data_IF_811640826731
#
_entry.id   IF_811640826731
#
_cell.length_a   1.000
_cell.length_b   1.000
_cell.length_c   1.000
_cell.angle_alpha   90.00
_cell.angle_beta   90.00
_cell.angle_gamma   90.00
#
_symmetry.space_group_name_H-M   'P 1'
#
loop_
_entity.id
_entity.type
_entity.pdbx_description
1 polymer ?
#
# COMPACT_ATOMS: atom_id res chain seq x y z
N UNK A 1 16.86 -6.03 -6.46
CA UNK A 1 15.81 -6.86 -6.56
C UNK A 1 14.66 -7.33 -7.76
N UNK A 2 14.87 -8.74 -7.57
CA UNK A 2 14.27 -9.10 -9.14
C UNK A 2 12.27 -8.67 -8.84
N UNK A 3 12.22 -9.29 -10.29
CA UNK A 3 10.23 -9.06 -10.15
C UNK A 3 10.01 -10.04 -9.29
N UNK A 4 10.17 -11.38 -9.31
CA UNK A 4 9.88 -12.37 -8.67
C UNK A 4 9.83 -11.60 -6.99
N UNK A 5 10.88 -11.22 -6.90
CA UNK A 5 11.33 -10.93 -4.91
C UNK A 5 10.29 -9.55 -4.90
N UNK A 6 9.99 -8.71 -5.73
CA UNK A 6 9.11 -7.41 -5.62
C UNK A 6 7.61 -8.43 -5.50
N UNK A 7 7.47 -9.63 -5.93
CA UNK A 7 5.79 -10.11 -5.70
C UNK A 7 6.00 -10.28 -4.31
N UNK A 8 6.98 -11.00 -4.10
CA UNK A 8 7.11 -11.22 -1.87
C UNK A 8 7.19 -9.91 -1.47
N UNK A 9 7.67 -8.49 -1.79
CA UNK A 9 7.58 -7.58 -1.21
C UNK A 9 5.85 -7.07 -0.70
N UNK A 10 5.73 -7.01 -1.89
CA UNK A 10 4.09 -6.64 -1.62
C UNK A 10 3.36 -7.39 -1.11
N UNK A 11 3.88 -9.06 -1.24
CA UNK A 11 3.09 -9.77 0.11
C UNK A 11 3.18 -9.61 1.04
N UNK A 12 4.25 -9.32 2.10
CA UNK A 12 4.55 -8.90 3.11
C UNK A 12 4.43 -7.46 3.62
N UNK A 13 3.79 -7.20 2.62
CA UNK A 13 3.51 -5.50 2.97
C UNK A 13 2.20 -5.41 3.26
N UNK A 14 1.17 -6.22 2.51
CA UNK A 14 0.28 -6.51 2.57
C UNK A 14 -0.38 -6.97 4.18
N UNK A 15 1.13 -8.12 4.64
CA UNK A 15 0.47 -8.91 5.85
C UNK A 15 -0.50 -10.12 5.75
N UNK A 16 -0.41 -10.60 4.00
CA UNK A 16 -0.99 -11.64 3.24
C UNK A 16 -0.02 -12.79 3.33
N UNK A 17 -0.98 -14.05 4.01
CA UNK A 17 -0.15 -15.21 3.48
C UNK A 17 0.10 -15.58 1.91
N UNK A 18 0.71 -16.89 1.45
CA UNK A 18 0.86 -17.14 0.24
C UNK A 18 -0.51 -17.84 -0.04
N UNK A 19 -1.03 -18.46 0.81
CA UNK A 19 -2.14 -19.08 -0.10
C UNK A 19 -3.55 -17.65 -0.02
N UNK A 20 -3.40 -16.70 0.63
CA UNK A 20 -4.35 -15.45 0.37
C UNK A 20 -4.06 -15.07 -0.19
N UNK A 21 -2.57 -14.61 -0.44
CA UNK A 21 -2.46 -13.34 -1.87
C UNK A 21 -3.04 -14.24 -3.28
N UNK A 22 -2.41 -15.50 -3.21
CA UNK A 22 -2.43 -16.15 -4.29
C UNK A 22 -4.48 -16.64 -5.08
N UNK A 23 -4.43 -16.78 -3.89
CA UNK A 23 -6.49 -16.63 -4.26
C UNK A 23 -7.27 -15.21 -4.37
N UNK A 24 -6.75 -14.62 -4.34
CA UNK A 24 -7.23 -12.89 -4.40
C UNK A 24 -6.59 -12.81 -5.80
N UNK A 25 -5.72 -13.60 -6.31
CA UNK A 25 -5.24 -13.55 -8.48
C UNK A 25 -5.62 -14.89 -8.59
N UNK A 26 -6.05 -16.02 -8.32
CA UNK A 26 -6.42 -17.40 -9.03
C UNK A 26 -4.93 -17.77 -9.04
N UNK A 27 -4.19 -18.29 -8.32
CA UNK A 27 -3.19 -18.75 -8.02
C UNK A 27 -3.02 -19.84 -6.76
N UNK A 28 -2.46 -21.08 -7.07
CA UNK A 28 -2.03 -21.71 -5.46
C UNK A 28 -0.81 -21.68 -4.45
N UNK A 29 -0.93 -21.80 -3.57
CA UNK A 29 0.02 -21.69 -3.06
C UNK A 29 1.57 -21.86 -3.27
N UNK A 30 1.31 -22.98 -4.05
CA UNK A 30 2.57 -23.63 -4.72
C UNK A 30 3.09 -22.96 -5.67
N UNK A 31 1.81 -22.49 -6.43
CA UNK A 31 2.54 -21.65 -7.19
C UNK A 31 2.97 -20.59 -7.27
N UNK A 32 2.48 -19.59 -6.11
CA UNK A 32 3.03 -18.71 -5.61
C UNK A 32 4.43 -18.89 -4.95
N UNK A 33 4.46 -19.67 -4.09
CA UNK A 33 6.00 -20.17 -3.57
C UNK A 33 6.99 -19.99 -4.45
N UNK A 34 6.69 -21.02 -5.81
CA UNK A 34 7.62 -21.56 -7.01
C UNK A 34 7.79 -19.27 -7.62
N UNK A 35 6.75 -18.90 -7.94
CA UNK A 35 7.41 -17.57 -8.57
C UNK A 35 8.51 -16.47 -7.48
N UNK A 36 7.87 -16.45 -5.99
CA UNK A 36 8.36 -15.40 -4.91
C UNK A 36 9.83 -16.65 -5.13
N UNK A 37 10.18 -17.49 -5.27
CA UNK A 37 11.83 -17.92 -4.86
C UNK A 37 12.30 -18.18 -6.27
N UNK A 38 11.63 -17.31 -7.18
CA UNK A 38 12.45 -17.44 -8.92
C UNK A 38 12.28 -18.93 -9.68
N UNK A 39 11.23 -20.06 -8.96
CA UNK A 39 11.76 -21.02 -9.75
C UNK A 39 10.31 -20.75 -11.01
N UNK A 40 9.71 -19.68 -10.87
CA UNK A 40 8.87 -19.77 -11.79
C UNK A 40 8.66 -18.04 -12.03
N UNK A 41 9.05 -18.05 -13.93
CA UNK A 41 8.51 -16.78 -14.26
C UNK A 41 7.26 -16.37 -14.21
N UNK A 42 7.30 -14.77 -13.99
CA UNK A 42 5.72 -14.12 -13.56
C UNK A 42 5.41 -13.97 -15.16
N UNK A 43 3.97 -14.26 -15.16
CA UNK A 43 3.67 -13.83 -16.53
C UNK A 43 3.35 -12.32 -16.59
N UNK A 44 3.12 -11.93 -18.16
CA UNK A 44 2.54 -10.46 -17.86
C UNK A 44 1.02 -10.80 -17.69
N UNK A 45 0.20 -11.40 -18.00
CA UNK A 45 -1.36 -11.66 -17.36
C UNK A 45 -1.39 -11.54 -15.47
N UNK A 46 -0.51 -12.37 -15.09
CA UNK A 46 -0.23 -12.25 -13.33
C UNK A 46 0.25 -11.18 -12.96
N UNK A 47 0.96 -10.17 -13.26
CA UNK A 47 1.24 -8.88 -13.22
C UNK A 47 0.53 -7.86 -13.26
N UNK A 48 -0.41 -8.14 -13.91
CA UNK A 48 -1.57 -7.36 -14.23
C UNK A 48 -2.49 -8.05 -13.53
N UNK A 49 -2.87 -8.80 -12.57
CA UNK A 49 -3.82 -9.17 -11.99
C UNK A 49 -3.04 -8.76 -10.56
N UNK A 50 -2.25 -8.87 -10.76
CA UNK A 50 -1.49 -8.23 -9.09
C UNK A 50 -1.58 -6.63 -9.09
N UNK A 51 -1.03 -6.14 -9.86
CA UNK A 51 -1.68 -4.64 -10.15
C UNK A 51 -2.92 -4.35 -10.05
N UNK A 52 -4.27 -5.08 -10.63
CA UNK A 52 -5.48 -4.77 -10.40
C UNK A 52 -5.62 -4.66 -9.18
N UNK A 53 -5.43 -6.02 -8.50
CA UNK A 53 -5.97 -6.52 -7.16
C UNK A 53 -5.93 -5.83 -5.93
N UNK A 54 -4.62 -5.38 -6.16
CA UNK A 54 -3.66 -4.49 -5.05
C UNK A 54 -3.56 -3.26 -5.21
N UNK A 55 -3.88 -2.85 -5.99
CA UNK A 55 -3.57 -1.18 -6.62
C UNK A 55 -1.57 -1.55 -6.46
N UNK A 56 -0.94 -1.92 -7.03
CA UNK A 56 0.36 -2.31 -7.35
C UNK A 56 0.48 -1.20 -8.72
N UNK A 57 1.61 -0.72 -8.32
CA UNK A 57 2.08 0.47 -9.92
C UNK A 57 2.74 -0.56 -10.42
N UNK A 58 3.06 -1.04 -11.79
CA UNK A 58 2.83 -1.88 -13.17
C UNK A 58 4.68 -1.42 -13.16
N UNK A 59 4.72 -0.12 -13.34
CA UNK A 59 6.29 0.36 -13.55
C UNK A 59 6.86 0.17 -12.24
N UNK A 60 6.79 0.15 -10.91
CA UNK A 60 7.06 -0.46 -9.75
C UNK A 60 7.66 -2.01 -9.83
N UNK A 61 6.50 -2.81 -10.42
CA UNK A 61 6.52 -4.23 -10.49
C UNK A 61 7.57 -4.73 -11.51
N UNK A 62 7.45 -4.19 -12.23
CA UNK A 62 7.92 -4.57 -13.59
C UNK A 62 9.85 -4.14 -13.76
N UNK A 63 10.02 -2.88 -13.12
CA UNK A 63 11.41 -2.47 -13.26
C UNK A 63 12.12 -1.99 -11.69
N UNK A 64 11.20 -1.86 -10.91
CA UNK A 64 11.50 -1.45 -9.40
C UNK A 64 11.59 0.51 -9.07
N UNK A 65 11.21 0.87 -10.98
CA UNK A 65 11.22 2.40 -10.56
C UNK A 65 10.00 2.92 -9.75
N UNK A 66 10.12 3.76 -8.75
CA UNK A 66 8.59 4.29 -8.84
C UNK A 66 8.42 3.75 -6.93
N UNK A 67 7.21 3.60 -6.53
CA UNK A 67 6.76 3.14 -5.14
C UNK A 67 5.76 2.32 -5.68
N UNK A 68 5.77 1.32 -4.51
CA UNK A 68 5.38 0.19 -4.88
C UNK A 68 3.63 0.15 -5.11
N UNK A 69 2.68 0.93 -4.51
CA UNK A 69 1.21 0.80 -4.40
C UNK A 69 1.07 2.58 -5.28
N UNK A 70 -0.05 2.27 -5.93
CA UNK A 70 -0.59 3.41 -6.39
C UNK A 70 -1.68 4.41 -5.60
N UNK A 71 -1.23 5.50 -5.69
CA UNK A 71 -1.90 6.37 -4.41
C UNK A 71 -3.22 7.10 -5.35
N UNK A 72 -4.36 6.20 -5.27
CA UNK A 72 -5.62 6.78 -6.02
C UNK A 72 -6.30 6.98 -5.08
N UNK A 73 -7.61 8.51 -5.50
CA UNK A 73 -8.36 8.65 -4.60
C UNK A 73 -9.44 7.85 -4.35
N UNK A 74 -10.03 6.73 -5.32
CA UNK A 74 -10.76 5.62 -5.48
C UNK A 74 -10.68 4.98 -4.22
N UNK A 75 -9.16 4.19 -4.40
CA UNK A 75 -8.24 3.19 -3.18
C UNK A 75 -8.50 4.10 -1.47
N UNK A 76 -8.40 5.50 -1.98
CA UNK A 76 -8.58 5.81 -0.38
C UNK A 76 -9.92 5.87 0.36
N UNK A 77 -10.97 6.41 -0.82
CA UNK A 77 -11.80 6.52 -0.23
C UNK A 77 -12.92 5.08 0.38
N UNK A 78 -12.27 4.04 -0.21
CA UNK A 78 -12.60 2.46 -0.09
C UNK A 78 -11.76 2.00 1.14
N UNK A 79 -10.46 2.58 1.38
CA UNK A 79 -9.87 2.22 2.69
C UNK A 79 -10.96 2.85 3.84
N UNK A 80 -10.74 4.49 3.57
CA UNK A 80 -11.76 5.23 4.26
C UNK A 80 -13.18 4.56 5.06
N UNK A 81 -14.11 3.85 3.73
CA UNK A 81 -15.20 3.13 3.90
C UNK A 81 -15.39 1.70 4.56
N UNK A 82 -14.19 1.19 4.54
CA UNK A 82 -13.53 -0.06 5.07
C UNK A 82 -13.29 -0.15 7.07
N UNK A 83 -13.10 1.61 7.17
CA UNK A 83 -12.92 2.23 8.35
C UNK A 83 -13.82 1.98 9.28
N UNK A 84 -14.86 3.22 8.40
CA UNK A 84 -16.19 3.31 8.80
C UNK A 84 -16.95 1.77 9.13
N UNK A 85 -17.14 1.03 8.33
CA UNK A 85 -18.29 -0.12 8.69
C UNK A 85 -17.33 -1.34 9.85
N UNK A 86 -16.25 -0.96 9.66
CA UNK A 86 -15.30 -1.93 10.62
C UNK A 86 -15.99 -1.73 12.16
N UNK A 87 -14.87 -2.08 13.14
CA UNK A 87 -15.43 -1.93 14.50
C UNK A 87 -14.08 -0.93 15.22
N UNK A 88 -13.12 -0.47 14.60
CA UNK A 88 -11.90 0.26 14.93
C UNK A 88 -12.76 2.13 15.62
N UNK A 89 -13.32 1.59 16.74
CA UNK A 89 -13.66 3.47 17.37
C UNK A 89 -13.08 4.67 17.18
N UNK A 90 -11.84 4.38 17.53
CA UNK A 90 -10.66 5.13 17.25
C UNK A 90 -10.47 5.93 16.31
N UNK A 91 -10.19 5.15 15.29
CA UNK A 91 -10.36 5.87 14.09
C UNK A 91 -11.57 6.42 13.14
N UNK A 92 -12.76 5.86 13.72
CA UNK A 92 -14.14 6.13 13.40
C UNK A 92 -14.48 8.19 14.10
N UNK A 93 -13.87 7.66 15.88
CA UNK A 93 -13.99 9.26 16.22
C UNK A 93 -12.96 10.34 15.55
N UNK A 94 -11.95 9.52 15.32
CA UNK A 94 -10.66 10.33 14.66
C UNK A 94 -11.07 11.16 13.23
N UNK A 95 -11.81 10.42 12.73
CA UNK A 95 -12.17 10.80 10.95
C UNK A 95 -13.91 11.94 11.14
N UNK A 96 -14.39 11.53 12.29
CA UNK A 96 -15.30 12.13 12.83
C UNK A 96 -15.04 13.83 12.99
N UNK A 97 -14.06 13.96 14.29
CA UNK A 97 -13.61 15.25 14.76
C UNK A 97 -12.97 15.97 13.50
N UNK A 98 -12.42 15.59 12.66
CA UNK A 98 -11.86 16.00 12.02
C UNK A 98 -12.71 16.65 10.75
N UNK A 99 -13.97 16.21 10.41
CA UNK A 99 -15.24 16.33 9.75
C UNK A 99 -15.49 17.84 10.19
N UNK A 100 -15.13 18.42 11.98
CA UNK A 100 -16.07 19.40 13.10
C UNK A 100 -14.57 20.33 12.58
N UNK A 101 -13.43 20.22 12.17
CA UNK A 101 -12.72 21.26 12.20
C UNK A 101 -12.35 22.13 11.14
N UNK A 102 -12.30 23.56 11.51
CA UNK A 102 -12.53 24.75 10.65
C UNK A 102 -11.21 24.62 9.96
N UNK A 103 -11.59 25.22 8.48
CA UNK A 103 -10.38 25.29 7.11
C UNK A 103 -9.34 25.89 7.84
N UNK A 104 -9.20 26.58 9.11
CA UNK A 104 -8.22 27.14 9.53
C UNK A 104 -7.58 26.03 10.65
N UNK A 105 -8.18 25.53 11.40
CA UNK A 105 -7.77 24.19 12.24
C UNK A 105 -7.14 23.12 10.56
N UNK A 106 -7.73 22.87 9.96
CA UNK A 106 -7.13 21.92 9.07
C UNK A 106 -5.75 22.19 8.27
N UNK A 107 -5.77 23.93 7.90
CA UNK A 107 -3.94 24.74 7.45
C UNK A 107 -3.46 24.52 8.40
N UNK A 108 -3.61 24.74 9.51
CA UNK A 108 -3.36 24.48 11.02
C UNK A 108 -2.28 23.22 11.21
N UNK A 109 -2.42 22.13 10.99
CA UNK A 109 -2.39 20.96 10.69
C UNK A 109 -1.68 21.01 9.97
N UNK A 110 -1.85 20.53 8.81
CA UNK A 110 -1.02 20.80 7.60
C UNK A 110 0.49 21.42 7.80
N UNK A 111 0.43 22.39 8.04
CA UNK A 111 1.40 23.45 8.68
C UNK A 111 2.40 22.84 9.26
N UNK A 112 1.48 21.81 10.06
CA UNK A 112 2.64 21.11 11.50
C UNK A 112 3.47 19.97 11.19
N UNK A 113 2.36 19.43 9.95
CA UNK A 113 2.47 18.48 9.43
C UNK A 113 3.83 18.54 8.49
N UNK A 114 3.78 19.54 7.79
CA UNK A 114 5.12 19.74 7.05
C UNK A 114 6.07 19.70 7.75
N UNK A 115 6.31 20.48 8.92
CA UNK A 115 6.91 20.96 10.01
C UNK A 115 7.95 19.90 10.68
N UNK A 116 7.03 18.50 10.50
CA UNK A 116 7.27 17.49 10.94
C UNK A 116 8.68 16.52 10.18
N UNK A 117 7.61 16.42 8.70
CA UNK A 117 8.68 16.27 8.01
C UNK A 117 9.88 16.80 7.67
N UNK A 118 9.71 18.11 7.58
CA UNK A 118 11.22 18.44 7.67
C UNK A 118 12.45 18.73 8.85
N UNK A 119 11.63 18.38 9.92
CA UNK A 119 12.24 18.29 11.44
C UNK A 119 13.44 16.64 11.15
N UNK A 120 12.20 15.84 10.92
CA UNK A 120 12.96 13.96 10.98
C UNK A 120 13.52 13.98 9.46
N UNK A 121 13.69 14.95 8.61
CA UNK A 121 14.27 14.94 7.01
C UNK A 121 15.92 15.43 7.92
N UNK A 122 15.59 16.86 8.29
CA UNK A 122 16.86 16.81 9.02
C UNK A 122 17.40 16.49 10.09
N UNK A 123 16.85 16.06 10.82
CA UNK A 123 18.01 14.84 11.66
C UNK A 123 18.57 13.55 11.36
N UNK A 124 17.66 13.20 10.16
CA UNK A 124 18.34 12.40 9.26
C UNK A 124 19.83 12.21 8.37
N UNK A 125 20.12 14.00 8.41
CA UNK A 125 21.02 14.64 7.56
C UNK A 125 22.42 14.64 8.57
N UNK A 126 21.82 14.79 9.77
CA UNK A 126 22.79 15.49 10.85
C UNK A 126 23.47 14.02 11.64
N UNK A 127 22.76 12.77 11.19
CA UNK A 127 23.43 11.63 11.86
C UNK A 127 24.47 10.72 10.53
#
# INVERSE_FOLDING_TARGET
>A
MTQNERVKEIRKSLGLTLEKFGERIGVTRGSMSNIENGNRNLTEQMTKSICREFSVDYMWLTTGEGEMFIDSDDDFIERIDRIMAGEDEARKNLFKFMLELSDEDIAALDRLMKKAIEFAQNNKEKD
#
